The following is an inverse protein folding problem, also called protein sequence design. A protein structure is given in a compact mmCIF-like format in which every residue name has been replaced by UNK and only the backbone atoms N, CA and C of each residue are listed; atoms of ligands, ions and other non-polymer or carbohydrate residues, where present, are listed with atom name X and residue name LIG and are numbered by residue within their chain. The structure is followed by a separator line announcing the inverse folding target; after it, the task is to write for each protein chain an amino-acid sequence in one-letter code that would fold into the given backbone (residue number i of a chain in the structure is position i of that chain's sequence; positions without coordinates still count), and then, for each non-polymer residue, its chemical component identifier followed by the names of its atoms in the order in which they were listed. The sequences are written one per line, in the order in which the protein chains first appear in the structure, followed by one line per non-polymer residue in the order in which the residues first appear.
data_IF_456950300125
#
_entry.id   IF_456950300125
#
_cell.length_a   1.000
_cell.length_b   1.000
_cell.length_c   1.000
_cell.angle_alpha   90.00
_cell.angle_beta   90.00
_cell.angle_gamma   90.00
#
_symmetry.space_group_name_H-M   'P 1'
#
loop_
_entity.id
_entity.type
_entity.pdbx_description
1 polymer ?
#
# COMPACT_ATOMS: atom_id res chain seq x y z
N UNK A 1 4.39 -6.15 2.79
CA UNK A 1 3.76 -6.17 3.49
C UNK A 1 3.88 -7.34 4.79
N UNK A 2 5.57 -7.67 4.11
CA UNK A 2 6.17 -9.21 4.32
C UNK A 2 6.03 -9.47 5.57
N UNK A 3 6.24 -8.36 6.48
CA UNK A 3 6.76 -8.69 8.02
C UNK A 3 5.05 -8.51 8.82
N UNK A 4 3.97 -8.22 8.06
CA UNK A 4 3.13 -7.52 8.84
C UNK A 4 2.02 -8.47 9.04
N UNK A 5 1.45 -8.75 10.77
CA UNK A 5 0.83 -9.50 11.18
C UNK A 5 -0.72 -9.15 12.08
N UNK A 6 -1.52 -9.83 12.20
CA UNK A 6 -3.04 -9.34 12.66
C UNK A 6 -2.45 -8.45 13.37
N UNK A 7 -1.77 -8.87 14.69
CA UNK A 7 -1.29 -7.85 15.93
C UNK A 7 -0.93 -6.91 15.36
N UNK A 8 -0.21 -6.35 14.39
CA UNK A 8 -0.11 -4.90 13.90
C UNK A 8 -1.10 -4.19 13.89
N UNK A 9 -2.69 -5.14 13.11
CA UNK A 9 -3.92 -4.22 12.38
C UNK A 9 -4.56 -3.74 14.34
N UNK A 10 -4.54 -4.74 15.04
CA UNK A 10 -5.24 -4.24 16.36
C UNK A 10 -4.68 -3.59 17.22
N UNK A 11 -3.35 -3.28 16.93
CA UNK A 11 -2.45 -1.84 17.73
C UNK A 11 -2.94 -0.54 16.69
N UNK A 12 -3.43 -0.88 15.89
CA UNK A 12 -3.59 1.02 14.89
C UNK A 12 -4.59 1.38 15.53
N UNK A 13 -4.55 2.84 15.89
CA UNK A 13 -5.15 3.93 16.20
C UNK A 13 -6.13 4.48 15.46
N UNK A 14 -7.53 4.22 15.49
CA UNK A 14 -8.49 4.64 14.64
C UNK A 14 -8.60 6.28 14.73
N UNK A 15 -7.98 6.86 15.46
CA UNK A 15 -8.19 8.22 15.02
C UNK A 15 -7.05 8.84 14.02
N UNK A 16 -5.89 8.21 14.58
CA UNK A 16 -4.25 8.61 13.86
C UNK A 16 -5.21 8.12 12.66
N UNK A 17 -5.34 6.41 12.00
CA UNK A 17 -5.42 6.35 10.74
C UNK A 17 -6.51 7.43 9.80
N UNK A 18 -7.53 7.79 10.51
CA UNK A 18 -8.82 8.67 10.33
C UNK A 18 -7.71 9.89 10.14
N UNK A 19 -6.75 10.33 10.43
CA UNK A 19 -6.15 11.61 10.08
C UNK A 19 -5.12 11.39 9.47
N UNK A 20 -4.70 10.87 9.51
CA UNK A 20 -3.31 9.76 8.05
C UNK A 20 -4.53 10.33 6.82
N UNK A 21 -5.47 9.28 6.79
CA UNK A 21 -6.75 9.40 5.21
C UNK A 21 -7.22 10.79 5.06
N UNK A 22 -7.72 11.05 5.67
CA UNK A 22 -7.35 12.80 5.55
C UNK A 22 -6.68 13.60 5.08
N UNK A 23 -5.78 13.63 5.70
CA UNK A 23 -4.06 14.18 5.05
C UNK A 23 -3.88 13.72 3.72
N UNK A 24 -4.25 12.73 3.30
CA UNK A 24 -3.88 11.95 1.64
C UNK A 24 -4.53 12.60 0.99
N UNK A 25 -6.15 12.57 1.14
CA UNK A 25 -6.92 12.78 0.51
C UNK A 25 -7.32 14.59 0.24
N UNK A 26 -7.74 15.24 1.30
CA UNK A 26 -7.59 16.58 1.41
C UNK A 26 -6.66 17.68 1.51
N UNK A 27 -5.42 17.74 1.73
CA UNK A 27 -3.73 18.15 2.56
C UNK A 27 -2.91 17.91 1.51
N UNK A 28 -3.28 17.03 0.40
CA UNK A 28 -1.75 16.71 -0.07
C UNK A 28 -1.88 17.90 -1.46
N UNK A 29 -0.68 18.42 -1.56
CA UNK A 29 -0.55 19.27 -2.54
C UNK A 29 -0.20 18.42 -3.90
N UNK A 30 -0.54 17.08 -3.86
CA UNK A 30 -0.35 16.77 -5.19
C UNK A 30 -1.33 15.75 -5.78
N UNK A 31 -1.40 14.74 -6.64
CA UNK A 31 -2.38 14.03 -6.95
C UNK A 31 -2.00 12.95 -6.87
N UNK A 32 -2.45 11.67 -6.03
CA UNK A 32 -2.10 10.33 -6.09
C UNK A 32 -2.58 9.69 -7.57
N UNK A 33 -2.05 9.52 -8.10
CA UNK A 33 -2.39 8.21 -9.32
C UNK A 33 -2.99 6.89 -9.07
N UNK A 34 -1.76 5.75 -8.30
CA UNK A 34 -1.91 4.80 -7.85
C UNK A 34 -1.65 4.91 -6.69
N UNK A 35 -2.08 3.83 -6.16
CA UNK A 35 -1.68 3.22 -4.38
C UNK A 35 -1.16 1.65 -4.64
N UNK A 36 -0.21 1.14 -4.20
CA UNK A 36 0.06 -0.59 -4.64
C UNK A 36 0.51 -1.21 -3.32
N UNK A 37 -0.42 -1.58 -2.76
CA UNK A 37 -0.15 -2.83 -1.68
C UNK A 37 0.84 -4.03 -1.92
N UNK A 38 2.26 -3.95 -2.14
CA UNK A 38 2.84 -5.68 -2.33
C UNK A 38 2.99 -6.08 -1.41
N UNK A 39 2.96 -7.80 -1.90
CA UNK A 39 3.05 -8.76 -1.03
C UNK A 39 1.63 -8.53 0.75
N UNK A 40 0.31 -8.30 0.10
CA UNK A 40 -0.39 -8.61 0.58
C UNK A 40 -1.01 -9.90 1.46
N UNK A 41 -1.00 -9.43 2.53
CA UNK A 41 -1.31 -11.11 3.34
C UNK A 41 -2.87 -10.91 3.57
N UNK A 42 -3.39 -12.11 3.41
CA UNK A 42 -4.70 -13.02 3.54
C UNK A 42 -5.70 -12.18 4.67
N UNK A 43 -5.57 -11.65 5.55
CA UNK A 43 -6.28 -10.84 6.00
C UNK A 43 -5.96 -8.85 5.51
N UNK A 44 -5.45 -9.07 4.87
CA UNK A 44 -5.91 -7.41 4.04
C UNK A 44 -7.35 -6.66 3.67
N UNK A 45 -8.06 -7.76 3.42
CA UNK A 45 -9.27 -7.55 3.20
C UNK A 45 -9.81 -6.76 4.76
N UNK A 46 -9.82 -7.39 5.72
CA UNK A 46 -10.17 -6.92 7.31
C UNK A 46 -9.22 -5.54 7.36
N UNK A 47 -8.58 -5.20 7.01
CA UNK A 47 -7.39 -3.57 7.11
C UNK A 47 -8.39 -3.21 6.30
N UNK A 48 -8.91 -3.30 4.85
CA UNK A 48 -9.51 -2.68 3.79
C UNK A 48 -11.44 -2.20 4.59
N UNK A 49 -11.91 -3.30 4.90
CA UNK A 49 -12.81 -3.20 5.87
C UNK A 49 -12.74 -1.80 6.99
N UNK A 50 -11.39 -2.23 8.21
CA UNK A 50 -11.53 -0.96 8.78
C UNK A 50 -11.22 0.15 8.63
N UNK A 51 -11.05 0.45 6.89
CA UNK A 51 -10.49 2.07 6.40
C UNK A 51 -11.52 2.18 5.85
N UNK A 52 -12.02 1.57 4.92
CA UNK A 52 -13.22 1.79 4.02
C UNK A 52 -14.07 3.17 4.55
N UNK A 53 -14.71 3.58 5.56
CA UNK A 53 -15.32 4.81 6.06
C UNK A 53 -14.78 6.36 5.33
N UNK A 54 -13.64 5.80 6.26
CA UNK A 54 -12.00 6.92 5.61
C UNK A 54 -11.93 7.22 4.54
N UNK A 55 -12.46 6.57 3.59
CA UNK A 55 -11.95 6.27 2.23
C UNK A 55 -12.67 7.25 1.20
N UNK A 56 -12.70 8.34 0.34
CA UNK A 56 -13.28 8.79 -0.65
C UNK A 56 -12.99 7.50 -1.84
N UNK A 57 -14.22 7.52 -2.98
CA UNK A 57 -14.32 6.82 -4.04
C UNK A 57 -13.03 6.94 -4.63
N UNK A 58 -12.61 8.32 -5.11
CA UNK A 58 -11.43 9.04 -5.91
C UNK A 58 -10.25 8.19 -5.36
N UNK A 59 -9.87 7.68 -3.88
CA UNK A 59 -8.78 6.76 -3.47
C UNK A 59 -9.41 5.68 -3.13
N UNK A 60 -10.32 5.15 -2.85
CA UNK A 60 -10.81 3.75 -3.46
C UNK A 60 -10.07 3.47 -4.75
N UNK A 61 -10.75 3.70 -5.85
CA UNK A 61 -10.93 3.52 -7.20
C UNK A 61 -9.18 3.48 -7.63
N UNK A 62 -8.00 4.07 -7.21
CA UNK A 62 -6.77 4.20 -6.94
C UNK A 62 -5.98 3.21 -6.19
N UNK A 63 -6.71 2.27 -5.52
CA UNK A 63 -6.02 1.70 -4.29
C UNK A 63 -5.60 0.27 -4.62
N UNK A 64 -4.60 -0.19 -5.31
CA UNK A 64 -4.21 -2.04 -5.60
C UNK A 64 -3.92 -2.66 -4.99
N UNK A 65 -4.15 -4.10 -4.71
CA UNK A 65 -3.99 -4.53 -3.82
C UNK A 65 -3.47 -5.75 -4.31
N UNK A 66 -1.87 -6.60 -4.31
CA UNK A 66 -1.09 -7.43 -4.42
C UNK A 66 -0.95 -8.79 -3.85
N UNK A 67 -1.80 -9.65 -3.71
CA UNK A 67 -1.38 -10.50 -3.22
C UNK A 67 0.46 -11.10 -3.11
N UNK A 68 0.92 -12.13 -2.19
CA UNK A 68 2.17 -12.79 -2.14
C UNK A 68 2.39 -13.08 -3.59
N UNK A 69 3.19 -13.46 -4.15
CA UNK A 69 3.26 -13.65 -5.81
C UNK A 69 2.58 -13.85 -6.63
N UNK A 70 1.81 -12.61 -6.66
CA UNK A 70 1.19 -11.85 -7.49
C UNK A 70 1.90 -11.38 -8.95
N UNK A 71 1.63 -11.61 -9.60
CA UNK A 71 2.65 -10.53 -10.87
C UNK A 71 1.38 -9.50 -11.50
N UNK A 72 0.49 -8.82 -10.64
CA UNK A 72 -0.26 -8.12 -11.08
C UNK A 72 0.03 -7.06 -11.05
N UNK A 73 1.37 -6.22 -10.66
CA UNK A 73 2.33 -5.26 -10.64
C UNK A 73 3.11 -4.78 -11.57
N UNK A 74 3.52 -6.17 -12.36
CA UNK A 74 3.90 -6.13 -14.02
C UNK A 74 2.96 -5.26 -14.98
N UNK A 75 1.63 -4.94 -14.77
CA UNK A 75 0.64 -4.69 -15.34
C UNK A 75 0.82 -2.75 -15.45
N UNK A 76 1.22 -2.46 -13.73
CA UNK A 76 1.25 -1.26 -13.37
C UNK A 76 2.46 -0.14 -13.63
N UNK A 77 3.67 -0.87 -13.21
CA UNK A 77 4.96 -0.59 -13.24
C UNK A 77 5.80 -1.40 -13.52
N UNK A 78 6.97 -1.04 -14.64
CA UNK A 78 7.65 -2.01 -15.02
C UNK A 78 8.77 -2.44 -13.68
N UNK A 79 9.01 -3.81 -13.90
CA UNK A 79 9.67 -4.46 -12.50
C UNK A 79 10.66 -4.44 -12.45
N UNK A 80 11.89 -3.94 -13.85
CA UNK A 80 12.66 -3.82 -13.88
C UNK A 80 13.58 -1.91 -12.88
N UNK A 81 12.27 -1.38 -12.85
CA UNK A 81 12.84 -0.09 -12.19
C UNK A 81 12.49 -0.18 -10.53
N UNK A 82 12.28 -1.59 -9.88
CA UNK A 82 12.15 -1.96 -8.99
C UNK A 82 13.67 -2.65 -7.69
N UNK A 83 13.63 -2.20 -6.73
CA UNK A 83 14.83 -2.97 -6.37
C UNK A 83 14.87 -4.11 -6.42
N UNK A 84 16.04 -4.46 -6.45
CA UNK A 84 16.64 -6.48 -6.10
C UNK A 84 15.92 -7.07 -5.25
N UNK A 85 15.62 -6.19 -4.33
CA UNK A 85 14.73 -6.72 -2.73
C UNK A 85 13.66 -6.83 -3.31
N UNK A 86 12.99 -6.58 -3.93
CA UNK A 86 11.45 -6.51 -4.43
C UNK A 86 10.99 -7.29 -5.95
N UNK A 87 11.88 -7.73 -5.99
CA UNK A 87 11.55 -8.91 -7.75
C UNK A 87 12.22 -8.23 -8.66
N UNK A 88 12.90 -6.52 -8.67
CA UNK A 88 13.04 -5.97 -10.00
C UNK A 88 14.74 -6.21 -9.98
N UNK A 89 15.04 -5.26 -10.96
CA UNK A 89 16.42 -5.27 -11.35
C UNK A 89 17.26 -4.09 -10.55
N UNK A 90 17.04 -3.12 -10.39
CA UNK A 90 17.31 -2.04 -9.54
C UNK A 90 17.93 -2.40 -8.52
N UNK A 91 19.21 -1.26 -7.80
CA UNK A 91 19.99 -1.23 -6.89
C UNK A 91 19.26 -2.00 -5.52
N UNK A 92 20.32 -2.63 -4.60
CA UNK A 92 19.32 -2.80 -3.65
C UNK A 92 19.11 -2.08 -2.35
N UNK A 93 17.80 -2.25 -1.78
CA UNK A 93 17.66 -1.06 -0.61
C UNK A 93 18.79 -0.66 0.17
N UNK A 94 19.68 -1.59 0.06
CA UNK A 94 20.87 -1.29 1.11
C UNK A 94 21.48 -0.63 0.83
N UNK A 95 21.64 -0.31 -0.62
CA UNK A 95 22.57 0.93 -1.28
C UNK A 95 21.99 1.84 -1.52
N UNK A 96 20.73 2.66 -1.32
CA UNK A 96 19.89 3.71 -1.67
C UNK A 96 19.77 4.45 -0.11
N UNK A 97 20.30 4.05 0.64
CA UNK A 97 20.45 4.59 2.10
C UNK A 97 21.52 5.21 2.36
#
# INVERSE_FOLDING_TARGET
MDRTTLGHIGKLDVMTVKKVLYFVQECMLMKLKEVHFMNAPHFIDKLMMLLRPFLKKALMDIIYMHPVGADSLQKYISVDALPKTDGGSYKGRETIR
#
